data_IF_942872331101
#
_entry.id   IF_942872331101
#
_cell.length_a   1.000
_cell.length_b   1.000
_cell.length_c   1.000
_cell.angle_alpha   90.00
_cell.angle_beta   90.00
_cell.angle_gamma   90.00
#
_symmetry.space_group_name_H-M   'P 1'
#
loop_
_entity.id
_entity.type
_entity.pdbx_description
1 polymer ?
#
# COMPACT_ATOMS: atom_id res chain seq x y z
N UNK A 1 -10.62 -0.12 10.64
CA UNK A 1 -8.80 0.18 11.10
C UNK A 1 -8.36 1.05 10.45
N UNK A 2 -8.47 2.46 11.42
CA UNK A 2 -7.44 3.46 11.91
C UNK A 2 -8.70 4.90 12.56
N UNK A 3 -8.44 4.78 13.87
CA UNK A 3 -9.47 5.28 14.57
C UNK A 3 -9.53 7.09 14.06
N UNK A 4 -10.17 7.78 14.11
CA UNK A 4 -9.90 9.31 14.17
C UNK A 4 -8.89 9.82 14.90
N UNK A 5 -9.04 9.14 16.22
CA UNK A 5 -7.83 9.54 16.89
C UNK A 5 -6.48 9.48 16.46
N UNK A 6 -5.69 8.53 15.63
CA UNK A 6 -4.67 8.41 15.14
C UNK A 6 -4.58 9.56 14.34
N UNK A 7 -5.67 10.44 13.20
CA UNK A 7 -5.02 11.19 12.46
C UNK A 7 -5.54 12.29 12.93
N UNK A 8 -6.22 12.74 13.93
CA UNK A 8 -5.95 13.55 14.74
C UNK A 8 -4.67 13.82 15.42
N UNK A 9 -4.21 12.72 16.09
CA UNK A 9 -3.08 12.79 17.02
C UNK A 9 -1.50 13.34 15.63
N UNK A 10 -1.66 12.47 15.07
CA UNK A 10 -0.33 12.59 13.74
C UNK A 10 -0.89 14.30 13.32
N UNK A 11 -2.05 14.82 12.88
CA UNK A 11 -2.21 15.87 12.15
C UNK A 11 -1.87 17.41 13.38
N UNK A 12 -2.10 16.72 14.47
CA UNK A 12 -1.52 17.40 15.32
C UNK A 12 -0.13 18.25 15.68
N UNK A 13 0.82 17.16 15.04
CA UNK A 13 2.29 17.16 15.66
C UNK A 13 2.54 18.23 14.18
N UNK A 14 1.94 18.45 13.09
CA UNK A 14 2.46 18.99 11.64
C UNK A 14 1.95 20.96 12.24
N UNK A 15 2.78 21.24 11.19
CA UNK A 15 3.42 22.49 11.70
C UNK A 15 1.48 23.42 10.86
N UNK A 16 1.61 24.66 11.21
CA UNK A 16 -0.02 25.32 11.11
C UNK A 16 -0.04 25.49 9.59
N UNK A 17 -0.87 25.11 9.06
CA UNK A 17 -1.25 25.30 7.41
C UNK A 17 -0.65 23.87 6.53
N UNK A 18 0.01 23.05 6.93
CA UNK A 18 -0.10 21.66 6.90
C UNK A 18 -1.12 20.97 6.88
N UNK A 19 -1.29 19.86 6.24
CA UNK A 19 -2.69 18.97 5.80
C UNK A 19 -1.51 17.19 6.04
N UNK A 20 -2.24 16.70 6.96
CA UNK A 20 -1.71 14.98 6.82
C UNK A 20 -2.75 14.66 5.74
N UNK A 21 -1.98 13.92 5.02
CA UNK A 21 -2.38 12.87 3.68
C UNK A 21 -2.12 11.21 3.84
N UNK A 22 -2.75 10.67 4.69
CA UNK A 22 -2.67 9.61 4.69
C UNK A 22 -3.09 8.86 3.98
N UNK A 23 -2.05 7.75 3.76
CA UNK A 23 -1.51 6.76 2.60
C UNK A 23 -2.46 5.47 2.82
N UNK A 24 -3.06 4.68 2.26
CA UNK A 24 -3.71 3.33 2.43
C UNK A 24 -2.86 2.44 1.16
N UNK A 25 -2.50 1.72 1.98
CA UNK A 25 -1.82 0.55 0.40
C UNK A 25 -2.95 -0.32 0.63
N UNK A 26 -3.42 -1.45 -0.64
CA UNK A 26 -4.17 -2.70 -0.36
C UNK A 26 -3.62 -3.26 -1.57
N UNK A 27 -3.23 -4.86 -1.26
CA UNK A 27 -3.01 -6.16 -2.07
C UNK A 27 -3.89 -6.73 -2.03
N UNK A 28 -4.22 -7.10 -3.76
CA UNK A 28 -4.64 -8.60 -4.01
C UNK A 28 -4.65 -9.68 -4.65
N UNK A 29 -4.01 -10.94 -4.58
CA UNK A 29 -3.67 -11.77 -5.64
C UNK A 29 -4.45 -12.21 -7.01
N UNK A 30 -4.17 -11.69 -7.48
CA UNK A 30 -5.10 -12.28 -8.69
C UNK A 30 -4.41 -12.94 -9.63
N UNK A 31 -4.90 -14.22 -10.16
CA UNK A 31 -5.03 -14.90 -10.95
C UNK A 31 -5.37 -14.33 -12.24
N UNK A 32 -4.23 -14.41 -13.33
CA UNK A 32 -4.89 -14.07 -14.61
C UNK A 32 -5.36 -14.85 -15.71
N UNK A 33 -4.83 -15.65 -15.51
CA UNK A 33 -5.75 -16.92 -16.45
C UNK A 33 -5.56 -18.22 -16.50
N UNK A 34 -7.09 -19.31 -16.67
CA UNK A 34 -6.75 -20.95 -16.03
C UNK A 34 -6.59 -21.19 -17.35
N UNK A 35 -6.50 -20.62 -18.54
CA UNK A 35 -6.58 -21.14 -19.64
C UNK A 35 -5.36 -20.97 -20.96
N UNK A 36 -4.38 -20.41 -20.39
CA UNK A 36 -2.98 -20.05 -20.96
C UNK A 36 -1.84 -19.99 -20.40
N UNK A 37 -1.75 -20.51 -18.98
CA UNK A 37 -0.61 -20.61 -17.88
C UNK A 37 -0.91 -19.94 -17.31
N UNK A 38 0.08 -20.68 -16.17
CA UNK A 38 -0.53 -19.81 -14.58
C UNK A 38 0.72 -18.97 -14.55
N UNK A 39 0.20 -18.11 -14.17
CA UNK A 39 0.30 -16.48 -14.24
C UNK A 39 -0.57 -15.81 -13.40
N UNK A 40 0.10 -16.02 -11.89
CA UNK A 40 -0.82 -14.75 -10.88
C UNK A 40 0.40 -13.23 -11.21
N UNK A 41 -0.66 -12.11 -11.01
CA UNK A 41 -0.04 -11.35 -10.28
C UNK A 41 -0.05 -10.65 -9.07
N UNK A 42 0.68 -9.85 -8.41
CA UNK A 42 0.52 -9.31 -7.09
C UNK A 42 0.68 -7.97 -7.06
N UNK A 43 -0.91 -7.06 -7.60
CA UNK A 43 -0.51 -5.70 -7.59
C UNK A 43 -0.55 -5.21 -6.21
N UNK A 44 0.29 -3.86 -6.21
CA UNK A 44 -0.12 -2.82 -5.01
C UNK A 44 -1.11 -1.49 -5.36
N UNK A 45 -2.16 -1.25 -4.81
CA UNK A 45 -2.79 -0.61 -4.61
C UNK A 45 -2.43 0.63 -3.67
N UNK A 46 -2.96 1.97 -4.07
CA UNK A 46 -2.59 3.07 -3.27
C UNK A 46 -3.82 3.91 -3.41
N UNK A 47 -4.20 4.63 -2.10
CA UNK A 47 -5.39 5.69 -1.84
C UNK A 47 -4.90 6.02 -0.86
N UNK A 48 -5.62 7.84 -0.56
CA UNK A 48 -5.75 8.32 0.26
C UNK A 48 -6.67 8.21 1.64
N UNK A 49 -6.61 8.31 2.78
CA UNK A 49 -7.30 8.65 3.88
C UNK A 49 -8.07 9.71 3.86
N UNK A 50 -8.28 10.96 3.00
CA UNK A 50 -8.88 12.32 3.18
C UNK A 50 -9.54 11.68 2.07
N UNK A 51 -9.93 10.78 1.19
CA UNK A 51 -11.33 10.34 0.62
C UNK A 51 -12.26 9.75 1.32
N UNK A 52 -13.69 10.37 1.33
CA UNK A 52 -14.54 9.17 2.52
C UNK A 52 -14.10 8.10 1.74
N UNK A 53 -14.62 7.26 2.81
CA UNK A 53 -15.03 5.61 2.50
C UNK A 53 -15.70 5.19 1.48
N UNK A 54 -16.65 5.94 1.33
CA UNK A 54 -18.01 5.86 0.00
C UNK A 54 -17.63 6.18 -1.25
N UNK A 55 -16.61 7.07 -1.04
CA UNK A 55 -15.91 6.69 -2.51
C UNK A 55 -14.90 6.20 -3.14
N UNK A 56 -14.22 5.79 -1.62
CA UNK A 56 -13.05 4.61 -1.74
C UNK A 56 -14.20 3.46 -2.22
N UNK A 57 -15.07 2.99 -1.85
CA UNK A 57 -15.74 1.45 -1.97
C UNK A 57 -16.53 1.55 -3.53
N UNK A 58 -16.36 2.51 -4.33
CA UNK A 58 -16.82 2.93 -5.51
C UNK A 58 -15.74 2.59 -6.56
N UNK A 59 -16.45 1.53 -6.95
CA UNK A 59 -15.32 1.09 -8.14
C UNK A 59 -15.12 2.13 -9.41
N UNK A 60 -16.02 3.68 -9.68
CA UNK A 60 -15.99 3.95 -10.44
C UNK A 60 -15.41 5.34 -10.37
N UNK A 61 -15.31 5.52 -9.24
CA UNK A 61 -13.92 7.08 -8.76
C UNK A 61 -12.43 6.83 -8.84
N UNK A 62 -12.35 5.87 -9.66
CA UNK A 62 -10.62 5.71 -9.20
C UNK A 62 -10.36 6.27 -8.55
N UNK A 63 -10.58 5.75 -7.05
CA UNK A 63 -9.69 6.17 -5.78
C UNK A 63 -8.81 5.11 -5.06
N UNK A 64 -7.99 4.66 -6.05
CA UNK A 64 -7.37 3.28 -5.69
C UNK A 64 -6.20 3.96 -7.36
N UNK A 65 -5.45 3.47 -7.04
CA UNK A 65 -4.46 3.84 -8.69
C UNK A 65 -3.16 2.43 -8.30
N UNK A 66 -3.11 2.37 -9.26
CA UNK A 66 -1.83 0.73 -9.60
C UNK A 66 -0.45 1.59 -9.47
N UNK A 67 0.21 1.33 -7.98
CA UNK A 67 1.48 1.57 -7.67
C UNK A 67 2.46 0.61 -7.80
N UNK A 68 2.24 -0.32 -7.97
CA UNK A 68 3.32 -1.62 -8.16
C UNK A 68 2.82 -3.24 -8.43
N UNK A 69 3.57 -3.81 -9.34
CA UNK A 69 3.02 -4.94 -9.82
C UNK A 69 4.23 -6.25 -9.70
N UNK A 70 4.23 -6.57 -8.43
CA UNK A 70 4.81 -8.29 -8.43
C UNK A 70 4.22 -9.00 -9.32
N UNK A 71 5.31 -9.91 -10.28
CA UNK A 71 5.02 -11.35 -11.58
C UNK A 71 5.57 -12.51 -10.59
N UNK A 72 4.46 -13.28 -10.07
CA UNK A 72 4.21 -14.58 -9.05
C UNK A 72 4.95 -15.46 -10.24
N UNK A 73 5.10 -15.53 -11.53
CA UNK A 73 5.31 -16.62 -12.27
C UNK A 73 6.19 -16.34 -13.43
N UNK A 74 7.17 -16.98 -13.20
CA UNK A 74 8.21 -16.95 -14.68
C UNK A 74 8.57 -18.45 -15.25
N UNK A 75 8.29 -19.04 -16.00
CA UNK A 75 8.69 -20.51 -16.80
C UNK A 75 10.01 -20.63 -16.38
N UNK A 76 10.47 -21.71 -16.15
CA UNK A 76 11.53 -23.12 -16.03
C UNK A 76 13.09 -22.18 -16.13
N UNK A 77 13.81 -21.01 -15.98
CA UNK A 77 15.02 -21.09 -15.99
C UNK A 77 15.19 -20.72 -14.02
N UNK A 78 14.53 -19.90 -13.42
CA UNK A 78 14.91 -19.04 -12.17
C UNK A 78 14.00 -19.53 -11.20
N UNK A 79 13.32 -20.75 -10.92
CA UNK A 79 11.99 -21.33 -10.53
C UNK A 79 12.60 -21.63 -8.96
N UNK A 80 13.39 -22.06 -8.62
CA UNK A 80 14.57 -22.24 -7.64
C UNK A 80 15.07 -21.10 -7.08
N UNK A 81 15.87 -20.10 -7.77
CA UNK A 81 15.98 -19.07 -7.17
C UNK A 81 15.33 -18.02 -6.88
N UNK A 82 14.03 -17.98 -7.71
CA UNK A 82 12.45 -17.61 -7.22
C UNK A 82 12.25 -17.72 -6.49
N UNK A 83 11.78 -18.88 -5.74
CA UNK A 83 10.85 -19.58 -4.76
C UNK A 83 11.94 -19.01 -3.46
N UNK A 84 13.39 -18.64 -3.49
CA UNK A 84 14.49 -18.52 -2.31
C UNK A 84 14.46 -17.07 -2.44
N UNK A 85 14.32 -16.31 -3.56
CA UNK A 85 14.21 -14.68 -2.63
C UNK A 85 12.84 -14.12 -3.51
N UNK A 86 11.63 -15.05 -3.49
CA UNK A 86 10.01 -14.07 -3.73
C UNK A 86 9.86 -13.33 -2.54
N UNK A 87 10.09 -13.63 -1.34
CA UNK A 87 10.05 -12.67 -0.47
C UNK A 87 10.72 -11.47 -0.04
N UNK A 88 12.12 -11.65 -0.41
CA UNK A 88 12.55 -10.55 -0.33
C UNK A 88 12.75 -9.67 -1.61
N UNK A 89 11.78 -10.22 -2.70
CA UNK A 89 11.42 -8.99 -3.92
C UNK A 89 10.19 -8.57 -3.36
N UNK A 90 9.26 -8.91 -2.66
CA UNK A 90 8.38 -8.10 -2.19
C UNK A 90 8.52 -6.84 -1.54
N UNK A 91 9.40 -7.50 -0.46
CA UNK A 91 10.58 -6.10 0.27
C UNK A 91 10.90 -5.35 0.01
N UNK A 92 11.56 -5.58 -1.60
CA UNK A 92 12.30 -4.67 -2.77
C UNK A 92 11.58 -4.01 -3.16
N UNK A 93 10.01 -4.39 -3.65
CA UNK A 93 9.08 -3.42 -4.14
C UNK A 93 8.67 -2.31 -3.47
N UNK A 94 7.92 -2.95 -1.93
CA UNK A 94 7.60 -1.86 -1.00
C UNK A 94 8.74 -1.24 -0.32
N UNK A 95 10.05 -1.11 -0.19
CA UNK A 95 10.98 -0.11 0.02
C UNK A 95 11.16 0.87 -1.02
N UNK A 96 10.93 0.31 -2.74
CA UNK A 96 11.30 1.57 -3.37
C UNK A 96 9.82 2.56 -3.70
N UNK A 97 8.49 1.27 -3.17
CA UNK A 97 7.49 2.54 -3.28
C UNK A 97 7.30 3.31 -2.03
N UNK A 98 7.95 3.06 -0.67
CA UNK A 98 8.53 3.77 0.32
C UNK A 98 9.14 4.50 0.34
N UNK A 99 10.34 4.78 -0.59
CA UNK A 99 11.30 5.17 -0.48
C UNK A 99 11.68 7.11 0.05
N UNK A 100 10.79 7.74 -0.85
CA UNK A 100 10.50 8.69 -0.88
C UNK A 100 9.10 9.89 0.04
N UNK A 101 8.62 8.77 0.64
CA UNK A 101 7.23 8.80 1.73
C UNK A 101 8.09 9.83 2.95
N UNK A 102 9.49 9.47 3.59
CA UNK A 102 9.84 10.38 4.78
C UNK A 102 10.59 11.51 4.02
N UNK A 103 10.60 11.40 2.81
CA UNK A 103 11.33 12.98 2.46
C UNK A 103 10.02 13.85 2.27
N UNK A 104 9.32 13.39 1.64
CA UNK A 104 7.72 14.13 1.42
C UNK A 104 7.05 14.38 2.47
N UNK A 105 7.04 14.03 3.83
CA UNK A 105 6.20 13.86 4.82
C UNK A 105 7.12 14.91 5.62
N UNK A 106 8.82 15.32 5.56
CA UNK A 106 9.23 16.22 6.25
C UNK A 106 9.49 17.52 5.22
N UNK A 107 9.34 17.59 4.14
CA UNK A 107 9.51 18.74 3.12
C UNK A 107 8.19 18.95 3.11
N UNK A 108 7.14 18.59 2.51
CA UNK A 108 5.87 18.80 2.70
C UNK A 108 5.73 18.44 0.93
N UNK A 109 4.36 18.17 0.28
CA UNK A 109 4.01 18.14 -0.87
C UNK A 109 3.27 19.11 -1.56
N UNK A 110 3.22 20.12 -2.45
CA UNK A 110 2.24 20.63 -3.08
C UNK A 110 0.89 20.31 -3.71
N UNK A 111 -0.44 19.87 -2.49
CA UNK A 111 -1.59 20.00 -3.03
C UNK A 111 -2.63 21.20 -3.55
N UNK A 112 -2.85 21.31 -4.94
CA UNK A 112 -3.24 21.71 -5.22
C UNK A 112 -4.78 21.59 -5.08
N UNK A 113 -5.75 22.06 -4.44
CA UNK A 113 -7.27 21.29 -3.73
C UNK A 113 -8.50 21.99 -4.84
N UNK A 114 -9.49 21.33 -4.96
CA UNK A 114 -10.64 21.92 -5.68
C UNK A 114 -11.29 22.93 -5.29
N UNK A 115 -11.07 23.46 -4.14
CA UNK A 115 -11.31 25.04 -3.44
C UNK A 115 -10.64 25.73 -4.07
N UNK A 116 -9.93 25.82 -4.55
CA UNK A 116 -8.66 26.23 -5.11
C UNK A 116 -7.67 27.27 -4.42
N UNK A 117 -7.27 26.49 -3.16
CA UNK A 117 -6.20 26.47 -1.77
C UNK A 117 -5.16 25.81 -2.31
N UNK A 118 -3.65 25.90 -2.00
CA UNK A 118 -2.94 24.95 -2.00
C UNK A 118 -2.89 24.81 -0.42
N UNK A 119 -2.58 23.93 -0.73
CA UNK A 119 -2.20 23.45 0.80
C UNK A 119 -0.68 22.32 0.99
N UNK A 120 -0.10 22.45 2.12
CA UNK A 120 0.92 21.73 2.38
C UNK A 120 0.99 20.40 2.60
N UNK A 121 0.99 18.82 1.95
CA UNK A 121 0.20 17.70 1.70
C UNK A 121 1.67 16.94 3.11
N UNK A 122 1.38 16.52 3.90
CA UNK A 122 2.48 15.35 4.69
C UNK A 122 2.05 14.14 4.95
N UNK A 123 2.28 13.60 3.52
CA UNK A 123 1.81 11.86 3.29
C UNK A 123 2.60 11.29 4.59
N UNK A 124 2.08 9.89 5.16
CA UNK A 124 2.04 9.11 6.27
C UNK A 124 1.34 8.24 6.00
N UNK A 125 2.80 6.89 6.16
CA UNK A 125 1.58 5.44 5.71
C UNK A 125 0.90 5.49 7.29
N UNK A 126 -0.03 5.37 6.39
CA UNK A 126 -1.71 5.27 7.14
C UNK A 126 -1.69 3.62 7.15
N UNK A 127 -1.79 3.02 6.76
CA UNK A 127 -2.14 1.54 6.27
C UNK A 127 -1.71 0.70 5.44
N UNK A 128 -2.07 -0.97 5.78
CA UNK A 128 -2.05 -2.07 4.76
C UNK A 128 -3.29 -2.47 4.46
N UNK A 129 -4.31 -2.86 3.43
CA UNK A 129 -5.14 -3.32 3.63
C UNK A 129 -5.00 -4.56 2.51
N UNK A 130 -5.26 -5.77 3.52
CA UNK A 130 -4.82 -6.82 2.72
C UNK A 130 -5.33 -8.14 3.90
N UNK A 131 -5.90 -9.33 2.88
CA UNK A 131 -6.42 -10.27 3.14
C UNK A 131 -5.17 -11.29 4.39
N UNK A 132 -5.76 -12.20 5.42
CA UNK A 132 -5.07 -12.94 6.56
C UNK A 132 -3.63 -13.26 5.52
N UNK A 133 -3.70 -14.43 4.69
CA UNK A 133 -2.82 -15.20 3.84
C UNK A 133 -1.91 -14.05 3.36
N UNK A 134 -2.16 -12.99 3.16
CA UNK A 134 -1.44 -11.95 2.19
C UNK A 134 -0.76 -11.11 3.28
N UNK A 135 -0.88 -10.68 4.71
CA UNK A 135 -0.61 -10.19 5.56
C UNK A 135 0.30 -11.19 5.70
N UNK A 136 0.39 -12.56 5.94
CA UNK A 136 1.46 -13.61 6.31
C UNK A 136 2.64 -13.87 5.33
N UNK A 137 2.43 -13.32 4.06
CA UNK A 137 3.26 -12.90 3.10
C UNK A 137 4.50 -12.12 3.81
N UNK A 138 3.46 -10.46 3.63
CA UNK A 138 3.95 -9.97 3.59
C UNK A 138 5.03 -9.37 5.20
N UNK A 139 4.51 -10.47 6.25
CA UNK A 139 5.27 -10.19 7.14
C UNK A 139 6.20 -11.11 7.51
N UNK A 140 6.48 -12.08 6.19
CA UNK A 140 7.33 -13.18 6.30
C UNK A 140 6.99 -14.31 7.65
N UNK A 141 5.86 -14.24 7.29
CA UNK A 141 5.50 -15.61 9.07
C UNK A 141 5.10 -17.16 8.00
N UNK A 142 5.54 -17.86 8.86
CA UNK A 142 5.21 -19.46 8.65
C UNK A 142 3.55 -19.75 8.38
N UNK A 143 3.68 -20.55 7.58
CA UNK A 143 2.16 -20.87 7.20
C UNK A 143 1.84 -21.48 8.34
N UNK A 144 0.05 -20.94 8.58
CA UNK A 144 -0.59 -21.49 10.13
C UNK A 144 0.37 -19.83 11.62
N UNK A 145 1.50 -19.13 10.86
CA UNK A 145 1.24 -18.05 12.27
C UNK A 145 0.47 -17.09 11.46
N UNK A 146 0.28 -16.32 12.55
CA UNK A 146 -1.06 -15.16 13.00
C UNK A 146 0.19 -13.33 13.04
N UNK A 147 0.01 -13.07 12.12
CA UNK A 147 0.75 -12.02 11.67
C UNK A 147 -0.05 -10.66 12.55
N UNK A 148 -1.29 -11.12 13.27
CA UNK A 148 -2.45 -9.75 14.14
C UNK A 148 -2.30 -10.62 15.60
N UNK A 149 -1.91 -11.27 15.89
CA UNK A 149 -2.01 -12.05 16.94
C UNK A 149 -0.94 -11.68 18.58
N UNK A 150 -0.97 -10.64 19.11
CA UNK A 150 -0.29 -11.01 19.79
C UNK A 150 -0.11 -11.90 20.66
N UNK A 151 1.08 -12.34 21.20
CA UNK A 151 1.43 -13.91 22.16
C UNK A 151 1.01 -13.61 23.51
#
# INVERSE_FOLDING_TARGET
FYTADFFNDEHSKLPPGCTLVPILFASDSTKLADQVGDHSLWPIYMSIGNLPASLRSRPSTNSWILDGIERTHTKSYMEEKYKALKDDAIHGVITVLLKDLDRFYERGLRLDCADGKIRNGRPILAGWIADYQEYNKLCQIKSMGCAVCEI
#
